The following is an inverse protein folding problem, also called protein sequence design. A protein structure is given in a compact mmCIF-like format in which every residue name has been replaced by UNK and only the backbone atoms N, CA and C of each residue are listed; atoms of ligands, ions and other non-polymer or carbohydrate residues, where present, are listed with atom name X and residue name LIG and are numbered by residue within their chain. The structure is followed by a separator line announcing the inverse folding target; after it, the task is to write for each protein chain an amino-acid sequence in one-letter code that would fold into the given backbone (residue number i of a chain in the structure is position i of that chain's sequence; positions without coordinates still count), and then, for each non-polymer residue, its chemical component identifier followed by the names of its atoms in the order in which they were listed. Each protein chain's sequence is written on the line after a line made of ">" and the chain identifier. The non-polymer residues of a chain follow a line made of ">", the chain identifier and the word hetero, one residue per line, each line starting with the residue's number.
data_IF_304456976373
#
_entry.id   IF_304456976373
#
_cell.length_a   1.000
_cell.length_b   1.000
_cell.length_c   1.000
_cell.angle_alpha   90.00
_cell.angle_beta   90.00
_cell.angle_gamma   90.00
#
_symmetry.space_group_name_H-M   'P 1'
#
loop_
_entity.id
_entity.type
_entity.pdbx_description
1 polymer ?
#
# COMPACT_ATOMS: atom_id res chain seq x y z
N UNK A 1 34.25 -40.05 26.54
CA UNK A 1 34.55 -38.46 26.26
C UNK A 1 33.15 -38.21 26.49
N UNK A 2 32.70 -37.29 27.31
CA UNK A 2 32.13 -36.02 27.56
C UNK A 2 31.50 -36.05 28.90
N UNK A 3 31.96 -34.36 29.47
CA UNK A 3 32.24 -33.82 30.63
C UNK A 3 30.83 -33.55 31.50
N UNK A 4 31.24 -33.56 33.26
CA UNK A 4 30.20 -33.26 33.35
C UNK A 4 30.15 -31.47 33.82
N UNK A 5 29.04 -30.55 34.13
CA UNK A 5 29.08 -30.17 35.29
C UNK A 5 27.64 -29.15 35.31
N UNK A 6 26.88 -29.08 36.00
CA UNK A 6 26.86 -28.85 37.75
C UNK A 6 25.87 -27.34 38.35
N UNK A 7 24.79 -27.24 37.89
CA UNK A 7 24.14 -27.27 39.76
C UNK A 7 24.38 -25.77 40.12
N UNK A 8 23.51 -24.82 40.03
CA UNK A 8 23.00 -24.21 41.52
C UNK A 8 23.95 -23.11 42.39
N UNK A 9 22.62 -21.94 42.06
CA UNK A 9 22.43 -21.51 43.20
C UNK A 9 22.83 -20.51 44.67
N UNK A 10 22.49 -18.96 44.45
CA UNK A 10 22.29 -18.05 45.53
C UNK A 10 22.75 -17.12 46.58
N UNK A 11 22.47 -16.12 46.48
CA UNK A 11 22.27 -14.91 47.21
C UNK A 11 23.53 -13.96 48.48
N UNK A 12 23.38 -13.15 48.91
CA UNK A 12 23.91 -12.61 50.02
C UNK A 12 25.05 -10.95 49.50
N UNK A 13 25.22 -9.81 49.80
CA UNK A 13 24.52 -9.18 50.58
C UNK A 13 25.36 -8.26 51.45
N UNK A 14 25.34 -6.22 51.42
CA UNK A 14 26.12 -5.65 51.63
C UNK A 14 27.00 -5.85 52.90
N UNK A 15 28.46 -5.11 52.87
CA UNK A 15 28.67 -4.64 53.78
C UNK A 15 29.85 -3.03 53.56
N UNK A 16 29.80 -2.02 54.06
CA UNK A 16 30.34 -0.72 54.16
C UNK A 16 31.57 -1.25 54.42
N UNK A 17 32.18 0.46 53.92
CA UNK A 17 33.60 0.62 53.88
C UNK A 17 34.20 2.19 54.04
N UNK A 18 34.18 2.85 55.03
CA UNK A 18 34.65 4.12 55.30
C UNK A 18 35.97 4.37 54.74
N UNK A 19 36.05 5.90 54.74
CA UNK A 19 37.31 6.97 55.17
C UNK A 19 38.46 6.95 54.30
N UNK A 20 39.19 7.88 53.54
CA UNK A 20 40.49 8.68 54.45
C UNK A 20 40.54 10.05 53.90
N UNK A 21 40.41 10.87 54.75
CA UNK A 21 40.19 12.06 54.52
C UNK A 21 41.52 12.34 54.28
N UNK A 22 42.25 13.77 53.18
CA UNK A 22 43.46 14.15 53.55
C UNK A 22 43.33 15.74 53.36
N UNK A 23 44.13 16.63 54.35
CA UNK A 23 43.92 17.85 54.77
C UNK A 23 44.84 19.06 53.98
N UNK A 24 44.37 19.84 53.39
CA UNK A 24 45.09 21.10 53.10
C UNK A 24 46.56 21.84 53.18
N UNK A 25 47.16 22.38 52.50
CA UNK A 25 47.82 23.94 52.52
C UNK A 25 48.33 24.55 51.07
N UNK A 26 47.67 25.61 51.54
CA UNK A 26 48.81 26.97 50.59
C UNK A 26 48.90 26.89 48.98
N UNK A 27 49.03 27.69 48.36
CA UNK A 27 48.56 29.75 48.81
C UNK A 27 48.56 30.11 47.59
N UNK A 28 48.44 31.67 47.39
CA UNK A 28 48.91 32.60 47.08
C UNK A 28 49.01 32.79 45.05
N UNK A 29 48.48 33.95 44.29
CA UNK A 29 48.51 35.46 44.06
C UNK A 29 47.45 35.79 42.78
N UNK A 30 47.62 37.41 43.25
CA UNK A 30 46.60 37.82 42.22
C UNK A 30 46.65 38.20 41.14
N UNK A 31 46.51 38.72 39.97
CA UNK A 31 45.54 39.48 39.58
C UNK A 31 45.08 39.27 38.13
N UNK A 32 43.94 39.68 37.81
CA UNK A 32 43.33 40.96 36.77
C UNK A 32 41.60 41.32 36.71
N UNK A 33 41.20 42.10 36.88
CA UNK A 33 40.05 43.39 36.22
C UNK A 33 39.18 42.72 35.66
N UNK A 34 38.04 43.64 35.81
CA UNK A 34 36.08 42.96 36.56
C UNK A 34 35.73 43.35 35.26
N UNK A 35 34.61 42.64 35.41
CA UNK A 35 33.41 42.62 34.17
C UNK A 35 32.09 42.42 34.09
N UNK A 36 31.31 43.61 34.27
CA UNK A 36 29.62 43.32 34.74
C UNK A 36 29.29 42.63 33.59
N UNK A 37 28.76 41.47 33.52
CA UNK A 37 27.60 40.09 33.71
C UNK A 37 26.23 40.55 33.65
N UNK A 38 25.76 41.36 33.21
CA UNK A 38 24.68 41.87 32.98
C UNK A 38 23.66 40.03 32.01
N UNK A 39 23.31 39.27 32.80
CA UNK A 39 22.69 38.24 32.41
C UNK A 39 21.20 38.56 32.39
N UNK A 40 20.81 38.62 31.09
CA UNK A 40 19.81 38.78 30.26
C UNK A 40 18.97 37.21 30.31
N UNK A 41 17.89 37.35 31.31
CA UNK A 41 17.07 35.80 31.42
C UNK A 41 16.63 35.84 29.76
N UNK A 42 16.83 34.57 29.32
CA UNK A 42 16.68 34.48 28.09
C UNK A 42 15.82 32.93 28.37
N UNK A 43 14.52 32.71 28.36
CA UNK A 43 13.92 31.80 28.60
C UNK A 43 13.76 31.19 27.41
N UNK A 44 13.97 30.36 26.92
CA UNK A 44 14.06 29.22 26.28
C UNK A 44 12.52 29.15 26.11
N UNK A 45 11.89 29.80 25.14
CA UNK A 45 10.71 29.11 24.71
C UNK A 45 10.95 27.93 24.31
N UNK A 46 10.40 27.24 24.80
CA UNK A 46 10.18 25.55 24.51
C UNK A 46 9.04 25.97 23.36
N UNK A 47 9.04 25.87 21.60
CA UNK A 47 7.95 25.62 20.86
C UNK A 47 7.53 25.17 21.34
N UNK A 48 6.35 25.16 21.61
CA UNK A 48 4.87 24.00 22.23
C UNK A 48 4.25 23.82 20.89
N UNK A 49 4.87 24.72 20.12
CA UNK A 49 4.40 24.45 18.45
C UNK A 49 4.66 22.82 18.11
N UNK A 50 5.91 22.72 18.29
CA UNK A 50 7.07 21.84 17.99
C UNK A 50 6.44 20.40 18.63
N UNK A 51 5.97 20.31 19.59
CA UNK A 51 5.37 19.55 20.97
C UNK A 51 3.88 19.12 20.32
N UNK A 52 2.97 20.05 20.21
CA UNK A 52 1.65 20.09 20.22
C UNK A 52 1.65 19.31 18.34
N UNK A 53 2.66 19.78 17.46
CA UNK A 53 2.59 19.18 16.12
C UNK A 53 3.29 17.55 16.29
N UNK A 54 4.08 17.74 16.84
CA UNK A 54 4.59 15.72 17.25
C UNK A 54 3.60 15.15 18.16
N UNK A 55 3.02 15.36 19.12
CA UNK A 55 1.77 14.64 19.96
C UNK A 55 0.82 14.89 18.27
N UNK A 56 0.24 15.55 17.66
CA UNK A 56 -0.47 14.99 16.49
C UNK A 56 -0.64 13.97 15.84
N UNK A 57 1.11 14.26 15.27
CA UNK A 57 1.29 12.92 14.31
C UNK A 57 1.55 11.99 15.06
N UNK A 58 1.72 11.79 16.66
CA UNK A 58 1.78 10.68 17.37
C UNK A 58 0.85 10.07 17.51
N UNK A 59 -0.57 11.07 17.48
CA UNK A 59 -1.65 10.45 18.03
C UNK A 59 -2.40 10.31 16.40
N UNK A 60 -1.89 10.58 15.32
CA UNK A 60 -2.50 10.56 14.29
C UNK A 60 -1.93 8.77 13.54
N UNK A 61 -0.48 8.62 14.25
CA UNK A 61 0.11 7.45 14.04
C UNK A 61 -0.54 6.24 14.71
N UNK A 62 -1.09 6.70 16.01
CA UNK A 62 -1.36 5.81 16.87
C UNK A 62 -2.86 5.53 16.53
N UNK A 63 -3.38 6.07 15.84
CA UNK A 63 -4.93 6.36 15.26
C UNK A 63 -4.81 5.07 13.73
N UNK A 64 -3.84 5.68 13.49
CA UNK A 64 -3.45 4.68 12.27
C UNK A 64 -3.39 3.47 11.81
N UNK A 65 -2.69 3.16 13.00
CA UNK A 65 -2.02 1.73 13.37
C UNK A 65 -3.23 0.75 14.32
N UNK A 66 -3.96 1.93 15.06
CA UNK A 66 -5.40 1.31 15.47
C UNK A 66 -6.38 0.73 14.13
N UNK A 67 -6.52 1.87 13.33
CA UNK A 67 -7.56 2.06 11.92
C UNK A 67 -7.11 0.77 11.12
N UNK A 68 -5.39 0.86 11.18
CA UNK A 68 -4.81 0.15 10.42
C UNK A 68 -5.54 -1.86 10.83
N UNK A 69 -4.58 -2.03 12.03
CA UNK A 69 -4.77 -3.18 12.71
C UNK A 69 -6.26 -3.70 12.48
N UNK A 70 -6.76 -2.88 12.86
CA UNK A 70 -9.01 -3.67 13.00
C UNK A 70 -9.80 -3.49 11.58
N UNK A 71 -8.97 -2.78 10.74
CA UNK A 71 -9.23 -2.96 9.42
C UNK A 71 -8.67 -4.14 8.74
N UNK A 72 -7.25 -3.99 8.69
CA UNK A 72 -6.53 -5.51 8.13
C UNK A 72 -7.37 -6.67 7.93
N UNK A 73 -7.79 -6.86 9.36
CA UNK A 73 -8.51 -8.18 9.86
C UNK A 73 -9.90 -8.03 9.01
N UNK A 74 -10.32 -6.49 9.40
CA UNK A 74 -11.99 -7.03 8.34
C UNK A 74 -11.66 -6.83 7.00
N UNK A 75 -10.46 -6.54 6.30
CA UNK A 75 -10.17 -6.99 4.82
C UNK A 75 -9.39 -8.00 4.91
N UNK A 76 -9.56 -9.32 5.43
CA UNK A 76 -9.07 -10.64 5.11
C UNK A 76 -10.11 -11.01 5.36
N UNK A 77 -11.25 -10.57 5.88
CA UNK A 77 -12.78 -11.46 5.91
C UNK A 77 -13.20 -11.13 5.17
N UNK A 78 -13.48 -9.71 4.90
CA UNK A 78 -14.20 -9.72 3.97
C UNK A 78 -13.82 -10.18 2.47
N UNK A 79 -12.30 -10.23 2.13
CA UNK A 79 -11.52 -10.79 1.30
C UNK A 79 -12.21 -12.41 0.74
N UNK A 80 -11.84 -12.64 2.16
CA UNK A 80 -12.19 -14.40 2.45
C UNK A 80 -14.11 -14.49 1.86
N UNK A 81 -14.46 -13.58 2.20
CA UNK A 81 -16.23 -13.42 1.87
C UNK A 81 -16.73 -13.57 0.42
N UNK A 82 -15.77 -12.44 -0.27
CA UNK A 82 -15.81 -12.44 -1.79
C UNK A 82 -15.43 -13.63 -2.60
N UNK A 83 -14.80 -14.49 -1.55
CA UNK A 83 -14.22 -15.99 -2.53
C UNK A 83 -15.43 -16.67 -2.08
N UNK A 84 -16.27 -16.79 -0.96
CA UNK A 84 -17.45 -17.70 -1.04
C UNK A 84 -18.97 -16.94 -1.73
N UNK A 85 -19.13 -15.80 -1.91
CA UNK A 85 -19.96 -15.37 -2.45
C UNK A 85 -20.10 -14.92 -3.82
N UNK A 86 -18.97 -15.46 -4.29
CA UNK A 86 -18.70 -15.39 -6.38
C UNK A 86 -18.73 -16.70 -6.68
N UNK A 87 -19.52 -17.90 -5.68
CA UNK A 87 -19.68 -18.87 -6.16
C UNK A 87 -21.21 -19.66 -6.08
N UNK A 88 -21.95 -18.71 -5.68
CA UNK A 88 -23.42 -19.02 -5.25
C UNK A 88 -24.75 -18.31 -5.25
N UNK A 89 -24.78 -17.18 -6.07
CA UNK A 89 -25.80 -16.45 -5.74
C UNK A 89 -26.17 -15.79 -7.09
N UNK A 90 -25.98 -15.35 -8.30
CA UNK A 90 -26.11 -15.33 -9.94
C UNK A 90 -26.83 -16.21 -10.14
N UNK A 91 -26.85 -17.33 -9.68
CA UNK A 91 -26.96 -18.66 -11.04
C UNK A 91 -28.71 -19.32 -11.01
N UNK A 92 -29.58 -18.73 -10.48
CA UNK A 92 -30.92 -19.03 -10.30
C UNK A 92 -32.23 -18.05 -10.94
N UNK A 93 -31.73 -17.66 -12.26
CA UNK A 93 -32.87 -17.39 -13.45
C UNK A 93 -32.77 -16.83 -14.29
N UNK A 94 -31.92 -17.82 -14.99
CA UNK A 94 -31.59 -18.31 -16.51
C UNK A 94 -32.03 -19.48 -16.92
N UNK A 95 -32.76 -20.11 -17.52
CA UNK A 95 -32.75 -21.49 -18.23
C UNK A 95 -32.02 -21.64 -19.43
N UNK A 96 -31.10 -22.64 -19.27
CA UNK A 96 -30.19 -22.44 -20.92
C UNK A 96 -28.76 -21.85 -20.12
N UNK A 97 -27.91 -22.60 -19.67
CA UNK A 97 -26.53 -22.43 -20.45
C UNK A 97 -26.35 -23.91 -21.24
N UNK A 98 -25.78 -24.23 -22.35
CA UNK A 98 -24.99 -25.02 -22.78
C UNK A 98 -24.06 -24.82 -21.99
N UNK A 99 -22.82 -25.52 -21.19
CA UNK A 99 -21.96 -25.30 -20.65
C UNK A 99 -21.19 -25.28 -22.49
N UNK A 100 -21.06 -24.57 -22.99
CA UNK A 100 -20.12 -24.10 -24.03
C UNK A 100 -18.54 -24.23 -23.14
N UNK A 101 -17.74 -25.40 -23.27
CA UNK A 101 -16.74 -25.42 -23.43
C UNK A 101 -15.79 -24.35 -24.10
N UNK A 102 -15.44 -23.40 -23.02
CA UNK A 102 -14.50 -22.38 -23.70
C UNK A 102 -12.83 -22.63 -24.15
N UNK A 103 -12.86 -22.22 -25.39
CA UNK A 103 -12.25 -22.82 -25.84
C UNK A 103 -11.54 -21.75 -26.59
N UNK A 104 -9.58 -21.71 -26.17
CA UNK A 104 -8.74 -20.61 -26.47
C UNK A 104 -8.27 -20.69 -27.03
N UNK A 105 -7.88 -19.47 -28.26
CA UNK A 105 -6.86 -19.73 -29.10
C UNK A 105 -5.30 -20.21 -28.49
N UNK A 106 -4.33 -20.47 -29.12
CA UNK A 106 -2.85 -20.97 -28.44
C UNK A 106 -2.29 -19.48 -28.45
N UNK A 107 -2.72 -18.45 -28.97
CA UNK A 107 -2.02 -16.54 -28.19
C UNK A 107 -2.75 -16.63 -26.91
N UNK A 108 -3.92 -16.60 -26.71
CA UNK A 108 -4.83 -16.57 -25.20
C UNK A 108 -4.40 -17.20 -24.03
N UNK A 109 -3.58 -18.35 -24.52
CA UNK A 109 -3.85 -19.97 -23.55
C UNK A 109 -1.83 -18.97 -23.24
N UNK A 110 -1.39 -19.16 -23.95
CA UNK A 110 0.21 -18.27 -23.92
C UNK A 110 -0.27 -17.10 -23.19
N UNK A 111 -0.58 -15.86 -23.40
CA UNK A 111 -1.01 -14.83 -22.64
C UNK A 111 -1.66 -15.01 -21.28
N UNK A 112 -2.83 -15.82 -20.97
CA UNK A 112 -3.15 -15.81 -19.80
C UNK A 112 -2.10 -16.62 -18.86
N UNK A 113 -1.06 -18.01 -19.39
CA UNK A 113 -0.49 -18.37 -18.58
C UNK A 113 0.24 -17.32 -18.16
N UNK A 114 1.39 -16.72 -19.14
CA UNK A 114 2.43 -15.49 -18.59
C UNK A 114 1.55 -14.64 -17.75
N UNK A 115 0.34 -14.02 -17.46
CA UNK A 115 -0.34 -13.65 -16.74
C UNK A 115 -0.75 -14.18 -15.61
N UNK A 116 -0.74 -15.33 -15.15
CA UNK A 116 -1.25 -15.95 -14.43
C UNK A 116 0.32 -16.43 -13.57
N UNK A 117 1.07 -16.50 -14.69
CA UNK A 117 2.68 -16.85 -13.87
C UNK A 117 3.45 -15.24 -13.05
N UNK A 118 3.00 -13.86 -13.57
CA UNK A 118 3.17 -12.91 -12.75
C UNK A 118 2.31 -12.90 -12.14
N UNK A 119 1.12 -13.11 -11.52
CA UNK A 119 -0.01 -13.30 -10.79
C UNK A 119 0.28 -13.96 -9.41
N UNK A 120 1.20 -14.47 -9.57
CA UNK A 120 1.78 -16.15 -8.49
C UNK A 120 3.11 -15.48 -7.44
N UNK A 121 3.93 -14.54 -8.23
CA UNK A 121 5.18 -14.04 -7.67
C UNK A 121 4.90 -12.97 -6.44
N UNK A 122 5.01 -13.66 -4.87
CA UNK A 122 4.98 -12.63 -3.94
C UNK A 122 5.98 -11.63 -3.83
N UNK A 123 5.61 -10.35 -3.57
CA UNK A 123 6.89 -9.70 -3.05
C UNK A 123 7.78 -9.86 -1.77
N UNK A 124 9.38 -10.09 -2.59
CA UNK A 124 10.22 -10.52 -1.44
C UNK A 124 11.31 -9.26 -1.17
N UNK A 125 11.04 -8.77 -0.20
CA UNK A 125 12.08 -7.47 0.31
C UNK A 125 14.06 -8.07 0.42
N UNK A 126 13.94 -9.52 0.29
CA UNK A 126 15.45 -9.91 0.05
C UNK A 126 15.73 -9.54 -1.72
N UNK A 127 15.15 -9.59 -2.64
CA UNK A 127 15.25 -9.95 -3.72
C UNK A 127 15.51 -8.49 -4.37
N UNK A 128 17.10 -8.19 -5.11
CA UNK A 128 17.29 -7.38 -5.54
C UNK A 128 16.58 -6.64 -6.98
N UNK A 129 15.61 -7.41 -7.42
CA UNK A 129 14.74 -6.73 -8.48
C UNK A 129 13.69 -6.34 -7.84
N UNK A 130 13.19 -7.12 -7.02
CA UNK A 130 12.04 -6.40 -5.98
C UNK A 130 12.45 -4.76 -5.54
N UNK A 131 13.29 -5.05 -4.79
CA UNK A 131 13.80 -3.60 -4.57
C UNK A 131 14.17 -2.55 -5.34
N UNK A 132 14.58 -2.95 -6.61
CA UNK A 132 14.68 -1.95 -7.29
C UNK A 132 13.78 -1.47 -8.03
N UNK A 133 12.82 -1.99 -8.62
CA UNK A 133 11.17 -1.83 -9.07
C UNK A 133 10.61 -1.24 -7.99
N UNK A 134 11.11 -1.26 -6.77
CA UNK A 134 10.30 -0.16 -5.15
C UNK A 134 11.13 0.93 -5.19
N UNK A 135 12.20 0.91 -6.14
CA UNK A 135 12.96 2.49 -5.92
C UNK A 135 12.67 2.97 -7.42
N UNK A 136 11.90 2.34 -8.63
CA UNK A 136 11.52 2.86 -9.86
C UNK A 136 10.54 3.35 -9.40
N UNK A 137 9.59 3.00 -8.86
CA UNK A 137 8.17 3.39 -8.42
C UNK A 137 8.43 4.85 -7.63
N UNK A 138 9.28 4.99 -6.38
CA UNK A 138 9.63 5.95 -6.18
C UNK A 138 10.24 7.20 -7.07
N UNK A 139 10.89 6.89 -8.09
CA UNK A 139 11.10 7.86 -8.91
C UNK A 139 10.57 8.57 -9.59
N UNK A 140 9.50 7.36 -9.77
CA UNK A 140 8.39 7.73 -11.00
C UNK A 140 7.36 8.74 -10.16
N UNK A 141 7.54 8.01 -8.72
CA UNK A 141 6.20 9.44 -7.80
C UNK A 141 7.32 10.49 -8.05
N UNK A 142 8.36 10.82 -6.89
CA UNK A 142 8.13 11.91 -6.80
C UNK A 142 10.13 11.47 -7.43
N UNK A 143 9.57 12.19 -8.74
CA UNK A 143 11.13 12.40 -9.64
C UNK A 143 12.33 13.09 -8.84
N UNK A 144 12.25 14.55 -7.89
CA UNK A 144 12.84 15.67 -6.95
C UNK A 144 13.48 14.82 -5.92
N UNK A 145 13.02 13.45 -5.83
CA UNK A 145 13.02 13.18 -3.86
C UNK A 145 14.46 12.00 -4.18
N UNK A 146 14.97 12.53 -3.29
CA UNK A 146 15.96 10.86 -2.80
C UNK A 146 15.36 9.62 -2.05
N UNK A 147 16.08 8.71 -3.31
CA UNK A 147 15.22 7.65 -3.10
C UNK A 147 15.53 6.87 -1.36
N UNK A 148 14.53 6.90 -0.60
CA UNK A 148 14.65 6.06 0.38
C UNK A 148 15.28 5.26 1.09
N UNK A 149 15.77 4.48 1.89
CA UNK A 149 16.22 3.17 2.46
C UNK A 149 14.85 2.29 1.90
N UNK A 150 15.20 1.22 2.02
CA UNK A 150 13.93 -0.31 2.14
C UNK A 150 12.97 0.35 3.06
N UNK A 151 13.58 0.78 4.14
CA UNK A 151 12.30 0.77 5.62
C UNK A 151 12.83 2.83 5.55
N UNK A 152 11.52 3.21 5.79
CA UNK A 152 11.88 4.63 5.90
C UNK A 152 10.31 5.03 6.17
N UNK A 153 10.52 6.41 6.81
CA UNK A 153 9.18 6.65 7.01
C UNK A 153 8.94 7.31 6.07
N UNK A 154 9.31 8.00 4.89
CA UNK A 154 9.18 8.42 3.19
C UNK A 154 7.67 7.76 2.73
N UNK A 155 7.82 6.33 2.64
CA UNK A 155 7.08 5.13 2.27
C UNK A 155 5.76 5.56 2.67
N UNK A 156 5.17 6.79 3.70
CA UNK A 156 4.09 6.53 3.97
C UNK A 156 3.59 8.11 3.23
N UNK A 157 4.71 8.58 2.93
CA UNK A 157 4.29 9.66 1.78
C UNK A 157 3.43 8.69 0.59
N UNK A 158 3.91 7.95 0.13
CA UNK A 158 3.26 7.25 -1.09
C UNK A 158 2.20 6.47 -0.77
N UNK A 159 1.30 6.74 0.37
CA UNK A 159 0.42 6.00 0.94
C UNK A 159 0.75 4.49 1.27
N UNK A 160 1.84 4.12 1.40
CA UNK A 160 2.00 3.25 2.26
C UNK A 160 1.37 2.67 3.70
N UNK A 161 1.66 1.75 4.52
CA UNK A 161 0.94 1.72 5.72
C UNK A 161 1.68 1.77 6.65
N UNK A 162 3.08 1.75 6.47
CA UNK A 162 4.18 1.43 7.18
C UNK A 162 5.58 1.92 6.93
N UNK A 163 6.68 1.76 7.05
CA UNK A 163 7.70 2.25 6.92
C UNK A 163 8.50 1.47 6.31
N UNK A 164 7.77 -0.17 6.16
CA UNK A 164 8.77 -1.10 4.91
C UNK A 164 7.12 -1.39 4.15
N UNK A 165 6.97 -1.06 2.60
CA UNK A 165 5.91 -1.32 1.96
C UNK A 165 5.79 -2.98 1.61
N UNK A 166 7.10 -3.80 1.71
CA UNK A 166 6.78 -4.80 1.95
C UNK A 166 5.67 -5.92 2.48
N UNK A 167 4.89 -5.15 3.75
CA UNK A 167 4.20 -5.49 4.30
C UNK A 167 2.88 -5.66 3.97
N UNK A 168 2.41 -4.49 2.44
CA UNK A 168 0.90 -3.97 1.98
C UNK A 168 1.10 -5.03 1.04
N UNK A 169 2.10 -5.40 0.62
CA UNK A 169 1.76 -6.30 -0.70
C UNK A 169 1.02 -8.11 -0.29
N UNK A 170 0.81 -8.51 0.40
CA UNK A 170 0.26 -9.95 0.51
C UNK A 170 -1.02 -10.21 -0.38
N UNK A 171 -1.78 -9.33 -0.40
CA UNK A 171 -3.09 -9.32 -1.32
C UNK A 171 -2.63 -9.52 -2.62
N UNK A 172 -2.36 -8.35 -3.21
CA UNK A 172 -1.54 -8.14 -4.72
C UNK A 172 -0.70 -8.56 -5.11
N UNK A 173 -0.01 -9.25 -4.08
CA UNK A 173 1.67 -9.74 -4.89
C UNK A 173 2.64 -8.87 -5.49
N UNK A 174 3.66 -9.48 -5.94
CA UNK A 174 4.41 -8.16 -6.66
C UNK A 174 4.11 -7.94 -8.34
N UNK A 175 3.12 -8.28 -8.56
CA UNK A 175 2.14 -7.64 -9.46
C UNK A 175 2.08 -6.40 -9.40
N UNK A 176 1.53 -5.70 -8.12
CA UNK A 176 0.13 -4.79 -7.45
C UNK A 176 1.59 -3.85 -7.90
N UNK A 177 3.20 -3.77 -7.34
CA UNK A 177 4.11 -3.11 -7.59
C UNK A 177 3.99 -2.42 -9.43
N UNK A 178 4.25 -3.93 -9.79
CA UNK A 178 4.55 -4.22 -11.48
C UNK A 178 3.03 -2.92 -11.81
N UNK A 179 1.95 -2.90 -11.10
CA UNK A 179 1.00 -2.38 -12.29
C UNK A 179 1.24 -0.83 -11.65
N UNK A 180 1.68 -0.34 -10.22
CA UNK A 180 1.88 1.21 -10.30
C UNK A 180 3.00 1.53 -11.04
N UNK A 181 3.39 0.76 -11.10
CA UNK A 181 4.86 1.02 -12.69
C UNK A 181 4.07 1.66 -13.52
N UNK A 182 3.34 0.54 -14.31
CA UNK A 182 2.77 0.39 -15.35
C UNK A 182 1.98 1.67 -15.55
N UNK A 183 1.52 2.08 -14.10
CA UNK A 183 0.29 3.51 -14.58
C UNK A 183 1.40 4.59 -14.72
N UNK A 184 1.98 4.82 -13.65
CA UNK A 184 3.30 5.61 -13.62
C UNK A 184 4.09 5.82 -14.62
N UNK A 185 4.01 5.09 -15.54
CA UNK A 185 5.14 5.16 -17.11
C UNK A 185 4.05 5.40 -18.24
N UNK A 186 2.87 5.12 -18.06
CA UNK A 186 2.21 4.80 -19.20
C UNK A 186 1.03 6.34 -19.20
N UNK A 187 0.34 6.62 -18.04
CA UNK A 187 -0.47 8.16 -17.86
C UNK A 187 0.70 8.53 -16.78
N UNK A 188 1.68 9.40 -16.70
CA UNK A 188 2.25 10.03 -15.68
C UNK A 188 1.68 10.82 -15.55
N UNK A 189 0.44 12.07 -15.66
CA UNK A 189 -0.10 13.01 -15.01
C UNK A 189 -1.03 12.57 -14.69
N UNK A 190 -2.14 11.70 -15.02
CA UNK A 190 -3.25 10.74 -14.78
C UNK A 190 -2.90 10.02 -13.01
N UNK A 191 -1.43 9.49 -13.07
CA UNK A 191 -0.76 9.01 -12.09
C UNK A 191 -0.46 9.83 -11.13
N UNK A 192 0.20 11.07 -11.11
CA UNK A 192 0.45 12.44 -10.40
C UNK A 192 -0.76 13.05 -9.98
N UNK A 193 -1.71 13.56 -10.48
CA UNK A 193 -3.23 13.77 -10.19
C UNK A 193 -3.77 12.86 -9.03
N UNK A 194 -3.41 12.05 -8.83
CA UNK A 194 -4.32 10.78 -7.99
C UNK A 194 -3.17 10.58 -6.86
N UNK A 195 -2.28 10.59 -7.13
CA UNK A 195 -1.04 10.68 -5.92
C UNK A 195 -0.80 11.87 -5.63
N UNK A 196 -1.46 12.58 -5.63
CA UNK A 196 -1.10 14.56 -4.94
C UNK A 196 -2.87 14.87 -4.75
N UNK A 197 -3.57 13.92 -4.75
CA UNK A 197 -5.06 14.31 -4.75
C UNK A 197 -5.05 15.86 -5.34
N UNK A 198 -5.31 16.08 -6.40
CA UNK A 198 -5.51 17.54 -7.07
C UNK A 198 -6.76 17.26 -7.36
N UNK A 199 -7.60 16.59 -7.43
CA UNK A 199 -8.86 16.99 -7.65
C UNK A 199 -9.92 16.79 -6.48
N UNK A 200 -11.14 17.53 -7.02
CA UNK A 200 -12.41 17.40 -6.40
C UNK A 200 -12.22 17.74 -4.60
N UNK A 201 -13.46 17.64 -3.63
CA UNK A 201 -13.74 17.79 -3.00
C UNK A 201 -13.36 16.97 -1.76
N UNK A 202 -12.68 16.89 -0.82
CA UNK A 202 -11.99 15.46 -0.60
C UNK A 202 -12.48 15.15 1.04
N UNK A 203 -12.48 14.19 1.81
CA UNK A 203 -13.03 14.00 3.13
C UNK A 203 -11.26 14.32 3.69
N UNK A 204 -11.35 14.52 5.47
CA UNK A 204 -10.09 14.65 6.10
C UNK A 204 -9.61 13.52 5.89
N UNK A 205 -10.27 12.39 6.26
CA UNK A 205 -9.37 10.93 6.18
C UNK A 205 -9.38 10.26 4.44
N UNK A 206 -8.56 10.59 3.95
CA UNK A 206 -9.08 10.39 2.83
C UNK A 206 -7.78 8.71 2.42
N UNK A 207 -8.14 7.94 1.39
CA UNK A 207 -7.42 6.57 1.15
C UNK A 207 -6.03 6.95 0.86
N UNK A 208 -5.61 6.01 1.25
CA UNK A 208 -3.67 5.53 1.39
C UNK A 208 -3.63 5.17 -0.24
N UNK A 209 -2.54 6.00 -1.25
CA UNK A 209 -2.30 5.74 -2.24
C UNK A 209 -1.83 4.63 -2.70
N UNK A 210 -0.95 4.07 -2.67
CA UNK A 210 -0.31 2.70 -2.93
C UNK A 210 -1.01 1.71 -2.32
N UNK A 211 -1.71 1.86 -0.87
CA UNK A 211 -2.17 0.69 -0.51
C UNK A 211 -3.93 0.59 -1.35
N UNK A 212 -4.17 1.38 -1.87
CA UNK A 212 -5.23 1.39 -2.74
C UNK A 212 -5.33 0.85 -3.90
N UNK A 213 -3.67 1.10 -4.68
CA UNK A 213 -3.33 0.61 -5.79
C UNK A 213 -2.91 -0.60 -5.60
N UNK A 214 -2.59 -1.75 -4.25
CA UNK A 214 -2.58 -2.95 -4.14
C UNK A 214 -4.19 -3.13 -4.15
N UNK A 215 -4.96 -2.84 -3.38
CA UNK A 215 -6.35 -3.56 -3.60
C UNK A 215 -6.84 -3.47 -4.70
N UNK A 216 -6.53 -2.67 -5.46
CA UNK A 216 -7.37 -2.67 -7.02
C UNK A 216 -6.64 -3.98 -7.67
N UNK A 217 -5.19 -4.14 -8.08
CA UNK A 217 -5.12 -5.32 -8.04
C UNK A 217 -5.44 -6.53 -7.71
N UNK A 218 -5.33 -6.73 -6.40
CA UNK A 218 -6.35 -8.12 -5.66
C UNK A 218 -7.89 -7.96 -6.19
N UNK A 219 -8.37 -6.79 -5.97
CA UNK A 219 -9.96 -6.56 -7.04
C UNK A 219 -9.97 -7.34 -8.11
N UNK A 220 -9.41 -6.89 -9.03
CA UNK A 220 -8.91 -7.45 -10.66
C UNK A 220 -8.57 -9.38 -10.60
N UNK A 221 -8.07 -9.09 -10.02
CA UNK A 221 -7.71 -10.89 -9.81
C UNK A 221 -8.78 -11.81 -9.62
N UNK A 222 -9.93 -11.23 -8.96
CA UNK A 222 -10.62 -11.99 -7.95
C UNK A 222 -11.94 -11.33 -8.90
N UNK A 223 -12.14 -10.55 -9.42
CA UNK A 223 -13.47 -10.03 -10.53
C UNK A 223 -13.05 -11.29 -11.56
N UNK A 224 -12.02 -11.27 -12.25
CA UNK A 224 -11.69 -11.86 -13.08
C UNK A 224 -11.20 -13.28 -13.18
N UNK A 225 -11.80 -13.76 -12.17
CA UNK A 225 -11.24 -15.62 -11.96
C UNK A 225 -10.23 -15.93 -12.14
N UNK A 226 -8.85 -14.99 -12.07
CA UNK A 226 -7.79 -15.37 -12.89
C UNK A 226 -6.92 -16.88 -12.13
N UNK A 227 -7.58 -16.39 -11.04
CA UNK A 227 -6.85 -17.74 -9.91
C UNK A 227 -7.30 -19.20 -10.23
N UNK A 228 -8.51 -18.89 -10.93
CA UNK A 228 -9.22 -20.70 -11.38
C UNK A 228 -8.15 -20.56 -12.15
N UNK A 229 -8.18 -22.50 -13.06
CA UNK A 229 -7.40 -22.86 -14.21
C UNK A 229 -8.36 -22.38 -15.40
N UNK A 230 -8.88 -22.02 -15.30
CA UNK A 230 -10.18 -21.40 -16.70
C UNK A 230 -10.87 -20.10 -15.50
N UNK A 231 -10.91 -18.27 -15.98
CA UNK A 231 -11.39 -17.87 -15.58
C UNK A 231 -13.12 -18.17 -15.74
N UNK A 232 -14.07 -18.23 -15.04
CA UNK A 232 -15.42 -18.65 -15.02
C UNK A 232 -16.59 -17.76 -15.08
N UNK A 233 -16.02 -16.52 -14.32
CA UNK A 233 -16.88 -15.50 -14.55
C UNK A 233 -17.24 -15.08 -15.75
N UNK A 234 -18.54 -14.04 -16.01
CA UNK A 234 -18.37 -12.84 -17.12
C UNK A 234 -17.79 -11.93 -17.46
N UNK A 235 -16.88 -11.52 -16.44
CA UNK A 235 -16.09 -10.35 -16.52
C UNK A 235 -14.55 -11.26 -17.13
N UNK A 236 -14.17 -12.20 -16.38
CA UNK A 236 -13.05 -13.15 -16.88
C UNK A 236 -13.28 -13.76 -18.14
N UNK A 237 -14.43 -13.81 -18.47
CA UNK A 237 -14.55 -14.41 -20.41
C UNK A 237 -14.65 -13.27 -21.19
N UNK A 238 -14.77 -12.51 -20.75
CA UNK A 238 -14.73 -11.06 -21.36
C UNK A 238 -13.37 -10.28 -21.55
N UNK A 239 -13.12 -10.62 -20.15
CA UNK A 239 -11.02 -9.94 -20.43
C UNK A 239 -10.59 -10.80 -21.13
N UNK A 240 -10.98 -12.35 -21.13
CA UNK A 240 -9.80 -12.97 -22.36
C UNK A 240 -10.08 -12.72 -23.61
N UNK A 241 -10.99 -11.85 -24.31
CA UNK A 241 -11.28 -11.42 -25.27
C UNK A 241 -10.17 -9.94 -25.35
N UNK A 242 -10.33 -9.24 -24.45
CA UNK A 242 -9.23 -8.36 -24.57
C UNK A 242 -7.72 -8.72 -24.45
N UNK A 243 -7.92 -9.61 -23.65
CA UNK A 243 -6.32 -10.26 -23.60
C UNK A 243 -5.84 -10.68 -24.84
N UNK A 244 -6.92 -11.59 -25.84
CA UNK A 244 -6.54 -11.89 -27.18
C UNK A 244 -5.90 -10.36 -28.43
N UNK A 245 -6.45 -9.22 -27.41
CA UNK A 245 -5.49 -8.20 -28.47
C UNK A 245 -4.63 -7.70 -27.75
N UNK A 246 -4.31 -7.81 -26.56
CA UNK A 246 -3.40 -7.07 -25.69
C UNK A 246 -2.87 -7.84 -24.80
N UNK A 247 -1.67 -8.16 -24.84
CA UNK A 247 -0.98 -8.55 -23.48
C UNK A 247 -1.06 -7.88 -22.27
N UNK A 248 -1.29 -6.19 -22.39
CA UNK A 248 -1.16 -5.35 -21.52
C UNK A 248 -2.43 -4.59 -21.06
N UNK A 249 -3.50 -5.97 -21.12
CA UNK A 249 -4.79 -6.08 -20.97
C UNK A 249 -5.15 -5.55 -19.56
N UNK A 250 -4.42 -6.17 -18.76
CA UNK A 250 -4.69 -6.60 -17.15
C UNK A 250 -3.98 -5.18 -16.58
N UNK A 251 -2.45 -4.40 -17.25
CA UNK A 251 -2.22 -3.58 -16.67
C UNK A 251 -2.74 -2.21 -17.12
N UNK A 252 -3.58 -2.11 -18.05
CA UNK A 252 -4.97 -1.23 -18.56
C UNK A 252 -5.50 -0.91 -17.98
N UNK A 253 -6.41 -2.24 -17.46
CA UNK A 253 -7.28 -2.31 -16.82
C UNK A 253 -7.18 -1.63 -15.13
N UNK A 254 -6.27 -1.56 -14.87
CA UNK A 254 -5.86 -1.73 -13.60
C UNK A 254 -5.50 0.19 -13.27
N UNK A 255 -5.18 0.08 -14.75
CA UNK A 255 -5.08 1.98 -14.59
C UNK A 255 -6.33 2.53 -14.38
N UNK A 256 -7.52 2.31 -15.32
CA UNK A 256 -8.75 2.58 -15.52
C UNK A 256 -9.26 2.26 -14.00
N UNK A 257 -9.19 1.48 -13.70
CA UNK A 257 -10.20 0.94 -12.30
C UNK A 257 -9.61 1.57 -11.08
N UNK A 258 -8.38 1.78 -11.40
CA UNK A 258 -7.83 3.19 -10.35
C UNK A 258 -8.51 4.35 -10.44
N UNK A 259 -8.47 4.82 -11.82
CA UNK A 259 -9.13 6.36 -11.88
C UNK A 259 -10.45 6.58 -11.61
N UNK A 260 -11.36 5.30 -11.85
CA UNK A 260 -12.52 4.84 -11.71
C UNK A 260 -13.13 5.10 -9.86
N UNK A 261 -11.85 4.13 -9.15
CA UNK A 261 -11.87 4.42 -8.21
C UNK A 261 -12.12 5.73 -7.22
N UNK A 262 -11.34 6.47 -8.11
CA UNK A 262 -11.00 8.02 -7.31
C UNK A 262 -12.20 8.79 -7.65
N UNK A 263 -12.53 8.40 -9.41
CA UNK A 263 -14.41 8.79 -9.21
C UNK A 263 -15.21 8.82 -8.37
N UNK A 264 -15.52 7.51 -7.90
CA UNK A 264 -16.05 6.36 -7.49
C UNK A 264 -16.34 7.66 -5.55
N UNK A 265 -14.90 7.61 -5.26
CA UNK A 265 -14.23 8.35 -4.10
C UNK A 265 -14.78 9.59 -3.81
N UNK A 266 -14.68 10.27 -4.95
CA UNK A 266 -15.27 11.64 -4.91
C UNK A 266 -16.50 11.77 -5.07
N UNK A 267 -17.40 11.11 -5.94
CA UNK A 267 -18.65 11.41 -5.99
C UNK A 267 -19.42 11.00 -4.49
N UNK A 268 -18.76 10.04 -4.11
CA UNK A 268 -19.42 9.78 -2.72
C UNK A 268 -18.92 10.40 -1.70
N UNK A 269 -18.33 11.54 -1.56
CA UNK A 269 -17.53 12.28 -0.62
C UNK A 269 -17.05 11.33 0.37
N UNK A 270 -16.31 10.12 0.06
CA UNK A 270 -16.43 9.30 0.67
C UNK A 270 -15.02 9.16 1.98
N UNK A 271 -14.69 8.70 2.73
CA UNK A 271 -13.40 8.36 3.86
C UNK A 271 -12.90 7.40 3.86
N UNK A 272 -12.02 7.04 4.22
CA UNK A 272 -11.30 5.55 4.63
C UNK A 272 -12.48 4.64 5.20
N UNK A 273 -13.27 5.28 6.14
CA UNK A 273 -14.16 4.20 6.41
C UNK A 273 -15.41 3.77 5.22
N UNK A 274 -15.38 4.71 4.12
CA UNK A 274 -16.25 3.81 3.12
C UNK A 274 -15.32 2.90 1.72
N UNK A 275 -13.94 3.21 1.73
CA UNK A 275 -12.98 2.57 1.09
C UNK A 275 -13.64 1.16 0.62
N UNK A 276 -14.28 -0.13 1.54
CA UNK A 276 -14.98 -1.61 0.85
C UNK A 276 -16.43 -1.05 0.49
N UNK A 277 -16.87 -0.02 0.01
CA UNK A 277 -17.92 0.31 -0.87
C UNK A 277 -17.86 0.93 -1.77
N UNK A 278 -16.27 1.85 -2.03
CA UNK A 278 -16.10 2.44 -2.93
C UNK A 278 -15.14 1.15 -3.90
N UNK A 279 -14.77 0.10 -3.50
CA UNK A 279 -14.27 -0.70 -4.41
C UNK A 279 -14.76 -1.61 -4.69
N UNK A 280 -15.96 -2.04 -4.35
CA UNK A 280 -17.38 -2.45 -4.64
C UNK A 280 -18.37 -2.22 -5.74
N UNK A 281 -18.03 -0.74 -5.62
CA UNK A 281 -18.62 0.05 -6.63
C UNK A 281 -17.89 0.01 -7.78
N UNK A 282 -16.62 0.55 -7.70
CA UNK A 282 -15.58 0.08 -9.04
C UNK A 282 -15.88 -1.35 -9.49
N UNK A 283 -15.73 -2.16 -8.56
CA UNK A 283 -16.45 -3.61 -9.22
C UNK A 283 -17.12 -3.86 -10.19
N UNK A 284 -18.76 -3.69 -9.42
CA UNK A 284 -19.65 -3.21 -10.45
C UNK A 284 -19.74 -2.73 -11.44
N UNK A 285 -19.40 -1.54 -11.19
CA UNK A 285 -19.43 -0.41 -12.51
C UNK A 285 -18.18 -1.24 -13.73
N UNK A 286 -16.97 -1.90 -13.33
CA UNK A 286 -15.92 -2.35 -14.64
C UNK A 286 -17.01 -4.17 -14.82
N UNK A 287 -17.52 -4.57 -13.98
CA UNK A 287 -18.08 -5.88 -14.62
C UNK A 287 -19.15 -5.59 -15.44
N UNK A 288 -20.09 -3.99 -15.54
CA UNK A 288 -21.32 -3.46 -16.56
C UNK A 288 -20.39 -3.12 -17.85
N UNK A 289 -19.26 -2.18 -17.69
CA UNK A 289 -18.43 -2.76 -18.73
C UNK A 289 -17.85 -3.33 -19.73
N UNK A 290 -17.66 -4.40 -18.92
CA UNK A 290 -16.82 -5.44 -19.63
C UNK A 290 -18.19 -6.04 -20.28
N UNK A 291 -19.37 -5.83 -20.34
CA UNK A 291 -20.61 -6.83 -20.78
C UNK A 291 -21.04 -6.24 -21.70
N UNK A 292 -20.51 -4.74 -21.79
CA UNK A 292 -20.55 -4.09 -23.06
C UNK A 292 -20.32 -4.95 -24.36
N UNK A 293 -21.71 -5.11 -25.83
CA UNK A 293 -21.00 -6.00 -27.40
C UNK A 293 -19.92 -5.07 -27.47
N UNK A 294 -19.71 -3.77 -27.33
CA UNK A 294 -19.06 -3.23 -28.46
C UNK A 294 -17.46 -3.01 -27.72
N UNK A 295 -17.23 -3.48 -26.42
CA UNK A 295 -15.81 -3.34 -25.57
C UNK A 295 -15.05 -4.33 -26.38
N UNK A 296 -14.20 -4.38 -27.11
CA UNK A 296 -13.40 -5.43 -27.48
C UNK A 296 -11.88 -5.04 -27.11
N UNK A 297 -11.35 -3.88 -26.78
CA UNK A 297 -10.66 -3.26 -26.31
C UNK A 297 -10.69 -2.55 -24.63
N UNK A 298 -9.39 -2.66 -23.99
CA UNK A 298 -9.22 -2.18 -22.65
C UNK A 298 -9.66 -0.61 -22.95
N UNK A 299 -9.06 -0.04 -24.13
CA UNK A 299 -9.43 1.35 -24.43
C UNK A 299 -11.42 2.04 -24.77
N UNK A 300 -12.03 0.91 -25.32
CA UNK A 300 -13.47 1.22 -25.39
C UNK A 300 -14.10 1.02 -24.70
N UNK A 301 -13.51 0.47 -22.83
CA UNK A 301 -14.68 1.08 -21.99
C UNK A 301 -14.43 2.38 -21.91
N UNK A 302 -15.93 2.90 -21.32
CA UNK A 302 -16.46 4.33 -21.10
C UNK A 302 -15.84 4.88 -20.35
N UNK A 303 -15.31 3.92 -19.05
CA UNK A 303 -14.14 5.16 -18.17
C UNK A 303 -12.78 5.10 -18.44
N UNK A 304 -12.61 4.17 -19.88
CA UNK A 304 -10.91 4.84 -20.19
C UNK A 304 -10.66 6.32 -20.36
N UNK A 305 -11.60 6.87 -21.15
CA UNK A 305 -11.63 8.62 -21.15
C UNK A 305 -11.25 9.25 -19.45
N UNK A 306 -10.83 8.75 -18.53
CA UNK A 306 -10.70 8.94 -17.15
C UNK A 306 -9.12 9.32 -17.02
N UNK A 307 -8.40 8.57 -18.04
CA UNK A 307 -6.65 8.28 -17.71
C UNK A 307 -6.74 9.74 -18.59
N UNK A 308 -6.74 10.27 -19.44
CA UNK A 308 -6.80 11.42 -19.96
C UNK A 308 -7.55 12.84 -19.47
N UNK A 309 -8.27 12.73 -18.27
CA UNK A 309 -8.98 13.90 -17.84
C UNK A 309 -7.88 14.15 -16.78
#
# INVERSE_FOLDING_TARGET
>A
MSSSTLRRRLYHGDVDGRRNEQMDTFGSDGLDEPLLGSYGDRSKVYDSREEEDWDIRKKEEQHWTFLFSTLIAQWAQWLANILTESSSVFGRLLPFSTQSQIYLSPLQEERLSILKERLQVPFDGSRVEHQDALRQLWRLAFPDTAIPPLKSESWKDMGWQGTDPSTDFRGGGYVSLENLIYFAQNYPDSFQKLLHKQEGVRAEWEYPFAVAGVNISFMLIQMLDLQSSMPSSQAGIRFLELLAEDENAFDKLYCVAFRLMDAQWLLKRASYMEFNEVLKAVRTQLERELALEDVTHVRDLPSYTMLYR
#
